data_IF_694426030905
#
_entry.id   IF_694426030905
#
_cell.length_a   1.000
_cell.length_b   1.000
_cell.length_c   1.000
_cell.angle_alpha   90.00
_cell.angle_beta   90.00
_cell.angle_gamma   90.00
#
_symmetry.space_group_name_H-M   'P 1'
#
loop_
_entity.id
_entity.type
_entity.pdbx_description
1 polymer ?
#
# COMPACT_ATOMS: atom_id res chain seq x y z
N UNK A 1 -53.77 55.55 60.85
CA UNK A 1 -52.68 54.83 60.53
C UNK A 1 -52.45 53.53 59.50
N UNK A 2 -52.35 54.02 57.88
CA UNK A 2 -52.71 53.41 56.95
C UNK A 2 -51.51 52.41 56.72
N UNK A 3 -51.98 51.22 56.52
CA UNK A 3 -50.80 50.40 55.75
C UNK A 3 -50.68 50.33 54.30
N UNK A 4 -49.89 50.65 53.95
CA UNK A 4 -49.74 49.86 52.42
C UNK A 4 -49.67 48.85 51.84
N UNK A 5 -50.74 47.86 51.40
CA UNK A 5 -50.16 46.80 50.59
C UNK A 5 -49.34 46.87 48.93
N UNK A 6 -47.82 46.45 49.04
CA UNK A 6 -47.46 45.98 48.22
C UNK A 6 -47.19 44.96 47.58
N UNK A 7 -47.97 45.07 45.95
CA UNK A 7 -48.88 43.72 45.08
C UNK A 7 -47.34 43.34 44.67
N UNK A 8 -46.70 42.65 44.32
CA UNK A 8 -45.83 41.94 43.32
C UNK A 8 -46.45 40.79 42.69
N UNK A 9 -46.23 41.65 41.18
CA UNK A 9 -46.73 40.98 39.96
C UNK A 9 -45.81 39.81 39.24
N UNK A 10 -46.54 38.69 39.19
CA UNK A 10 -45.44 37.61 38.51
C UNK A 10 -45.24 37.72 37.26
N UNK A 11 -44.51 38.28 36.86
CA UNK A 11 -44.31 38.37 35.26
C UNK A 11 -43.90 37.26 34.96
N UNK A 12 -44.58 36.47 34.17
CA UNK A 12 -44.97 34.89 33.46
C UNK A 12 -43.73 34.94 32.10
N UNK A 13 -42.56 34.65 32.46
CA UNK A 13 -41.26 34.24 31.34
C UNK A 13 -41.73 33.14 30.23
N UNK A 14 -42.62 33.98 29.91
CA UNK A 14 -42.79 33.07 28.64
C UNK A 14 -41.47 33.00 27.40
N UNK A 15 -40.71 34.09 27.36
CA UNK A 15 -39.76 34.17 26.56
C UNK A 15 -38.62 32.93 26.30
N UNK A 16 -38.58 33.30 28.08
CA UNK A 16 -36.82 32.49 28.05
C UNK A 16 -37.21 31.02 27.47
N UNK A 17 -37.97 30.38 27.91
CA UNK A 17 -38.30 28.59 27.00
C UNK A 17 -38.46 28.44 25.46
N UNK A 18 -39.00 29.93 24.65
CA UNK A 18 -38.86 29.54 23.94
C UNK A 18 -36.71 29.95 23.11
N UNK A 19 -36.53 30.84 23.60
CA UNK A 19 -35.06 31.01 23.13
C UNK A 19 -34.01 30.39 23.59
N UNK A 20 -34.33 29.53 24.99
CA UNK A 20 -33.78 28.09 25.20
C UNK A 20 -33.98 27.14 24.31
N UNK A 21 -34.83 26.45 23.36
CA UNK A 21 -35.48 25.56 23.05
C UNK A 21 -34.58 25.60 21.51
N UNK A 22 -34.38 27.00 21.16
CA UNK A 22 -34.02 27.83 19.76
C UNK A 22 -32.50 27.47 19.20
N UNK A 23 -31.82 27.94 20.90
CA UNK A 23 -30.47 27.53 20.46
C UNK A 23 -30.11 26.00 21.08
N UNK A 24 -31.28 25.24 21.92
CA UNK A 24 -30.50 24.34 21.80
C UNK A 24 -30.65 23.09 21.02
N UNK A 25 -31.57 23.50 19.82
CA UNK A 25 -32.00 22.81 18.26
C UNK A 25 -30.55 23.43 17.33
N UNK A 26 -30.65 24.72 17.34
CA UNK A 26 -29.56 25.06 16.57
C UNK A 26 -28.38 24.62 16.87
N UNK A 27 -27.39 24.43 18.29
CA UNK A 27 -26.58 23.91 18.05
C UNK A 27 -26.85 22.70 17.86
N UNK A 28 -27.57 21.90 18.38
CA UNK A 28 -28.14 20.38 17.78
C UNK A 28 -27.52 20.44 16.74
N UNK A 29 -27.74 20.89 15.37
CA UNK A 29 -28.37 20.81 14.09
C UNK A 29 -26.65 21.61 13.80
N UNK A 30 -26.10 22.05 13.87
CA UNK A 30 -24.47 22.81 13.90
C UNK A 30 -23.31 21.21 14.20
N UNK A 31 -23.75 20.92 15.27
CA UNK A 31 -22.95 19.88 15.72
C UNK A 31 -23.19 18.50 14.57
N UNK A 32 -24.66 18.15 14.48
CA UNK A 32 -24.95 17.26 13.81
C UNK A 32 -24.19 17.34 12.54
N UNK A 33 -24.28 18.54 11.62
CA UNK A 33 -23.70 19.10 10.31
C UNK A 33 -22.40 18.87 10.27
N UNK A 34 -21.58 19.39 11.50
CA UNK A 34 -20.00 19.50 11.56
C UNK A 34 -19.54 17.56 11.83
N UNK A 35 -20.55 17.19 12.72
CA UNK A 35 -20.62 15.73 12.41
C UNK A 35 -20.18 14.74 11.01
N UNK A 36 -21.08 15.40 10.40
CA UNK A 36 -21.68 14.75 9.19
C UNK A 36 -20.52 14.94 8.19
N UNK A 37 -19.90 16.92 7.97
CA UNK A 37 -19.19 17.13 7.25
C UNK A 37 -17.77 16.52 7.75
N UNK A 38 -17.36 15.86 9.13
CA UNK A 38 -16.22 15.60 9.16
C UNK A 38 -16.50 14.46 8.83
N UNK A 39 -17.21 13.49 8.90
CA UNK A 39 -17.22 11.65 8.91
C UNK A 39 -17.51 11.75 7.13
N UNK A 40 -17.64 12.99 6.56
CA UNK A 40 -17.98 12.47 4.91
C UNK A 40 -16.87 12.93 4.25
N UNK A 41 -16.11 13.34 4.51
CA UNK A 41 -14.25 13.70 3.98
C UNK A 41 -13.44 12.02 4.75
N UNK A 42 -13.61 10.87 4.08
CA UNK A 42 -12.56 9.85 4.23
C UNK A 42 -11.43 10.88 3.50
N UNK A 43 -10.22 10.62 3.92
CA UNK A 43 -9.32 10.92 3.68
C UNK A 43 -8.46 9.17 2.75
N UNK A 44 -8.70 9.79 1.61
CA UNK A 44 -7.81 8.83 1.05
C UNK A 44 -6.55 9.52 1.42
N UNK A 45 -5.95 8.99 2.37
CA UNK A 45 -4.70 9.28 3.03
C UNK A 45 -3.81 8.09 2.17
N UNK A 46 -3.24 8.48 1.35
CA UNK A 46 -2.64 7.81 0.18
C UNK A 46 -2.60 6.40 0.48
N UNK A 47 -2.82 5.62 1.02
CA UNK A 47 -2.53 4.14 2.11
C UNK A 47 -2.74 3.25 0.89
N UNK A 48 -1.58 2.67 0.32
CA UNK A 48 -2.04 1.70 -0.43
C UNK A 48 -2.92 0.53 0.30
N UNK A 49 -3.80 -0.14 -0.61
CA UNK A 49 -4.60 -0.99 -0.04
C UNK A 49 -4.01 -2.38 -0.07
N UNK A 50 -3.27 -3.17 0.57
CA UNK A 50 -2.82 -4.86 0.26
C UNK A 50 -3.64 -5.64 1.14
N UNK A 51 -3.97 -6.49 0.56
CA UNK A 51 -4.85 -7.76 1.00
C UNK A 51 -4.07 -9.02 0.73
N UNK A 52 -3.54 -9.60 1.74
CA UNK A 52 -2.83 -10.80 2.14
C UNK A 52 -3.76 -11.87 2.14
N UNK A 53 -3.55 -12.94 1.14
CA UNK A 53 -4.39 -14.10 1.01
C UNK A 53 -3.46 -15.34 1.28
N UNK A 54 -3.55 -15.28 2.86
CA UNK A 54 -2.74 -16.60 3.07
C UNK A 54 -2.91 -16.31 4.86
N UNK A 55 -1.73 -17.06 4.97
CA UNK A 55 -1.93 -17.56 6.52
C UNK A 55 -0.21 -16.57 6.99
N UNK A 56 -0.38 -14.76 7.27
CA UNK A 56 0.42 -14.03 7.34
C UNK A 56 1.50 -14.66 8.84
N UNK A 57 0.88 -15.40 9.32
CA UNK A 57 1.94 -16.01 9.91
C UNK A 57 2.96 -17.23 10.04
N UNK A 58 2.86 -18.04 8.59
CA UNK A 58 3.13 -18.55 8.10
C UNK A 58 4.78 -18.60 8.38
N UNK A 59 5.60 -19.48 7.93
CA UNK A 59 6.93 -20.01 7.35
C UNK A 59 7.36 -19.13 6.31
N UNK A 60 8.68 -18.26 6.13
CA UNK A 60 9.18 -17.33 4.98
C UNK A 60 9.13 -18.43 3.93
N UNK A 61 8.99 -17.74 2.94
CA UNK A 61 8.74 -18.71 1.72
C UNK A 61 10.21 -19.57 1.54
N UNK A 62 10.10 -20.49 0.96
CA UNK A 62 11.56 -21.61 0.80
C UNK A 62 11.26 -21.82 -0.57
N UNK A 63 12.43 -22.36 -1.07
CA UNK A 63 12.92 -23.04 -2.38
C UNK A 63 12.71 -24.16 -2.16
N UNK A 64 11.01 -24.53 -3.28
CA UNK A 64 10.53 -25.43 -3.56
C UNK A 64 9.23 -25.21 -3.18
N UNK A 65 8.72 -24.09 -1.88
CA UNK A 65 7.40 -23.87 -1.53
C UNK A 65 6.33 -23.20 -2.60
N UNK A 66 5.29 -23.01 -2.49
CA UNK A 66 4.81 -21.82 -3.12
C UNK A 66 4.66 -20.63 -2.09
N UNK A 67 5.10 -19.53 -3.23
CA UNK A 67 4.58 -18.15 -1.79
C UNK A 67 3.73 -17.66 -1.64
N UNK A 68 3.38 -16.79 -0.41
CA UNK A 68 2.26 -16.12 0.27
C UNK A 68 2.16 -14.73 -1.31
N UNK A 69 0.38 -15.55 -1.86
CA UNK A 69 -0.04 -14.45 -2.58
C UNK A 69 -0.40 -13.07 -2.13
N UNK A 70 -0.76 -11.92 -2.96
CA UNK A 70 -1.09 -11.06 -2.39
C UNK A 70 -1.39 -9.94 -3.30
N UNK A 71 -2.13 -9.21 -2.76
CA UNK A 71 -2.65 -7.88 -3.70
C UNK A 71 -2.48 -6.78 -3.43
N UNK A 72 -1.82 -6.04 -4.36
CA UNK A 72 -1.46 -4.96 -4.16
C UNK A 72 -1.92 -3.55 -5.04
N UNK A 73 -1.27 -2.38 -4.90
CA UNK A 73 -1.39 -1.42 -6.08
C UNK A 73 -0.18 -1.06 -6.28
N UNK A 74 0.21 -0.85 -7.51
CA UNK A 74 1.25 -0.28 -8.04
C UNK A 74 1.50 1.39 -8.12
N UNK A 75 2.60 1.73 -8.35
CA UNK A 75 2.58 3.35 -8.12
C UNK A 75 1.45 4.16 -8.84
N UNK A 76 0.93 3.52 -10.33
CA UNK A 76 0.49 4.32 -11.12
C UNK A 76 -1.44 4.20 -10.71
N UNK A 77 -1.59 3.50 -9.70
CA UNK A 77 -2.80 2.59 -9.07
C UNK A 77 -3.71 1.35 -9.49
N UNK A 78 -3.00 1.00 -10.57
CA UNK A 78 -3.03 -0.24 -11.31
C UNK A 78 -3.32 -1.49 -9.93
N UNK A 79 -4.04 -2.16 -9.53
CA UNK A 79 -4.39 -3.36 -9.45
C UNK A 79 -3.49 -4.56 -9.38
N UNK A 80 -3.00 -5.20 -8.96
CA UNK A 80 -1.91 -6.39 -9.20
C UNK A 80 -1.94 -7.58 -7.73
N UNK A 81 -1.62 -8.59 -8.25
CA UNK A 81 -1.74 -9.78 -7.30
C UNK A 81 -0.99 -11.15 -7.97
N UNK A 82 0.19 -11.26 -7.32
CA UNK A 82 0.91 -12.53 -7.57
C UNK A 82 0.49 -12.85 -8.51
N UNK A 83 -0.63 -13.91 -8.10
CA UNK A 83 -1.87 -14.91 -8.53
C UNK A 83 -1.92 -14.59 -10.09
N UNK A 84 -2.01 -12.89 -10.20
CA UNK A 84 -2.47 -13.09 -11.69
C UNK A 84 -1.63 -13.73 -12.70
N UNK A 85 -0.29 -13.77 -12.11
CA UNK A 85 0.85 -14.41 -13.25
C UNK A 85 0.81 -15.28 -13.06
N UNK A 86 -0.26 -16.71 -12.30
CA UNK A 86 -0.24 -18.34 -12.92
C UNK A 86 0.38 -18.51 -13.77
N UNK A 87 1.07 -19.63 -13.83
CA UNK A 87 1.82 -20.09 -14.87
C UNK A 87 2.60 -19.79 -15.63
N UNK A 88 3.39 -18.24 -15.89
CA UNK A 88 4.19 -17.56 -16.01
C UNK A 88 5.51 -17.78 -14.61
N UNK A 89 6.79 -17.71 -15.35
CA UNK A 89 7.89 -17.16 -14.51
C UNK A 89 7.82 -15.93 -14.03
N UNK A 90 8.21 -15.78 -13.08
CA UNK A 90 8.01 -14.51 -12.32
C UNK A 90 9.14 -14.34 -11.37
N UNK A 91 10.27 -13.23 -11.52
CA UNK A 91 10.77 -12.43 -10.95
C UNK A 91 10.11 -11.49 -9.80
N UNK A 92 10.08 -11.70 -8.87
CA UNK A 92 9.77 -10.65 -7.79
C UNK A 92 10.65 -10.26 -7.54
N UNK A 93 10.69 -8.89 -6.97
CA UNK A 93 12.23 -8.11 -6.04
C UNK A 93 11.25 -6.98 -5.29
N UNK A 94 12.19 -7.02 -4.15
CA UNK A 94 11.85 -6.14 -3.23
C UNK A 94 12.99 -5.01 -2.78
N UNK A 95 12.74 -3.87 -2.95
CA UNK A 95 13.52 -2.68 -3.40
C UNK A 95 13.11 -1.68 -2.85
N UNK A 96 13.73 -0.72 -3.06
CA UNK A 96 12.78 0.82 -2.71
C UNK A 96 14.21 1.92 -3.33
N UNK A 97 13.13 3.23 -3.84
CA UNK A 97 14.07 4.15 -4.47
C UNK A 97 15.20 4.91 -3.68
N UNK A 98 15.31 4.84 -2.21
CA UNK A 98 15.83 5.32 -1.22
C UNK A 98 17.22 4.23 -0.75
N UNK A 99 17.11 2.75 -1.63
CA UNK A 99 18.05 2.17 -0.90
C UNK A 99 18.99 2.30 -2.28
N UNK A 100 20.27 2.17 -2.20
CA UNK A 100 21.68 2.55 -3.17
C UNK A 100 21.69 1.33 -3.49
N UNK A 101 21.90 0.20 -3.25
CA UNK A 101 22.19 -1.16 -3.77
C UNK A 101 21.10 -1.58 -4.64
N UNK A 102 19.81 -1.56 -4.60
CA UNK A 102 18.18 -1.52 -5.57
C UNK A 102 18.62 -0.20 -6.65
N UNK A 103 19.23 0.88 -6.64
CA UNK A 103 19.17 1.78 -7.40
C UNK A 103 20.65 1.33 -8.43
N UNK A 104 21.99 0.45 -7.95
CA UNK A 104 22.77 0.26 -8.61
C UNK A 104 22.13 -0.93 -9.41
N UNK A 105 21.23 -1.74 -9.01
CA UNK A 105 20.88 -3.04 -10.35
C UNK A 105 20.07 -2.54 -11.04
N UNK A 106 19.14 -1.33 -10.44
CA UNK A 106 17.94 -1.20 -11.35
C UNK A 106 18.11 -1.04 -12.90
N UNK A 107 19.01 -0.71 -13.45
CA UNK A 107 19.41 -0.60 -14.93
C UNK A 107 19.72 -2.30 -15.59
N UNK A 108 20.12 -2.93 -15.18
CA UNK A 108 20.42 -4.29 -15.34
C UNK A 108 19.09 -5.06 -15.17
N UNK A 109 18.38 -5.17 -14.35
CA UNK A 109 16.76 -5.22 -13.88
C UNK A 109 16.05 -5.23 -14.97
N UNK A 110 16.26 -3.53 -15.28
CA UNK A 110 14.96 -3.32 -16.51
C UNK A 110 15.67 -3.87 -18.18
N UNK A 111 17.28 -3.96 -18.12
CA UNK A 111 17.44 -4.39 -19.41
C UNK A 111 17.52 -5.84 -19.27
N UNK A 112 17.33 -6.98 -18.18
CA UNK A 112 17.11 -8.48 -18.10
C UNK A 112 15.90 -8.46 -18.53
N UNK A 113 14.65 -7.75 -17.70
CA UNK A 113 13.23 -7.65 -17.96
C UNK A 113 13.24 -7.49 -19.77
N UNK A 114 13.37 -6.54 -20.28
CA UNK A 114 13.44 -6.29 -21.62
C UNK A 114 14.19 -7.17 -22.82
N UNK A 115 15.04 -7.95 -21.96
CA UNK A 115 15.07 -8.98 -23.05
C UNK A 115 14.61 -10.59 -23.19
N UNK A 116 13.62 -10.37 -22.22
CA UNK A 116 12.98 -12.01 -21.78
C UNK A 116 10.77 -11.90 -21.37
N UNK A 117 10.63 -10.50 -21.88
CA UNK A 117 9.76 -10.36 -21.33
C UNK A 117 8.80 -10.53 -22.77
N UNK A 118 9.27 -10.85 -23.78
CA UNK A 118 8.89 -11.86 -24.91
C UNK A 118 8.66 -13.16 -24.79
N UNK A 119 9.92 -13.63 -23.86
CA UNK A 119 9.88 -15.36 -23.88
C UNK A 119 8.67 -15.67 -22.66
N UNK A 120 8.17 -14.29 -22.04
CA UNK A 120 6.56 -14.72 -20.53
C UNK A 120 7.56 -14.27 -19.18
N UNK A 121 9.09 -13.75 -19.15
CA UNK A 121 8.85 -13.39 -17.66
C UNK A 121 8.46 -12.11 -17.59
N UNK A 122 7.65 -12.65 -16.30
CA UNK A 122 6.94 -11.13 -15.18
C UNK A 122 8.18 -10.61 -14.39
N UNK A 123 8.35 -9.62 -14.21
CA UNK A 123 9.17 -8.99 -13.23
C UNK A 123 8.37 -8.19 -12.48
N UNK A 124 8.18 -8.16 -11.14
CA UNK A 124 6.98 -7.65 -10.20
C UNK A 124 8.45 -6.74 -8.99
N UNK A 125 8.15 -5.49 -9.50
CA UNK A 125 8.70 -5.32 -8.27
C UNK A 125 7.89 -4.50 -7.28
N UNK A 126 7.77 -4.96 -5.62
CA UNK A 126 7.21 -4.46 -4.55
C UNK A 126 8.50 -3.31 -3.78
N UNK A 127 7.89 -2.24 -3.86
CA UNK A 127 8.71 -0.88 -3.30
C UNK A 127 7.85 -0.82 -1.52
N UNK A 128 9.07 -0.51 -1.10
CA UNK A 128 8.83 -0.66 0.59
C UNK A 128 9.12 0.93 0.95
N UNK A 129 8.21 1.17 2.14
CA UNK A 129 8.59 1.96 3.11
C UNK A 129 8.61 3.46 2.26
N UNK A 130 7.92 3.70 1.31
CA UNK A 130 7.87 4.97 0.74
C UNK A 130 6.32 5.08 -0.15
N UNK A 131 6.15 6.27 -0.79
CA UNK A 131 5.07 6.59 -1.05
C UNK A 131 4.86 6.21 -3.01
N UNK A 132 3.40 6.03 -3.39
CA UNK A 132 3.05 5.86 -4.99
C UNK A 132 3.86 6.92 -5.31
N UNK A 133 4.05 8.47 -5.24
CA UNK A 133 5.03 9.45 -5.44
C UNK A 133 6.17 9.52 -5.71
N UNK A 134 6.81 9.01 -5.17
CA UNK A 134 8.30 8.46 -4.91
C UNK A 134 8.68 7.98 -5.63
N UNK A 135 8.17 6.34 -5.72
CA UNK A 135 7.97 5.05 -6.76
C UNK A 135 8.29 5.56 -7.86
N UNK A 136 6.83 6.45 -8.09
CA UNK A 136 6.60 6.63 -9.57
C UNK A 136 8.06 7.79 -9.86
N UNK A 137 8.21 8.87 -9.14
CA UNK A 137 9.12 9.47 -9.74
C UNK A 137 10.67 8.84 -9.80
N UNK A 138 10.79 7.91 -9.02
CA UNK A 138 11.88 7.12 -8.90
C UNK A 138 12.39 6.25 -10.66
N UNK A 139 11.08 5.93 -10.67
CA UNK A 139 10.34 4.57 -12.14
C UNK A 139 10.88 5.61 -13.25
N UNK A 140 9.61 6.93 -13.01
CA UNK A 140 10.54 7.86 -14.40
C UNK A 140 11.55 7.67 -14.70
N UNK A 141 12.59 8.25 -13.72
CA UNK A 141 13.98 8.71 -13.74
C UNK A 141 14.51 7.69 -14.10
N UNK A 142 14.54 6.35 -13.91
CA UNK A 142 15.53 5.26 -13.63
C UNK A 142 14.73 4.18 -14.74
N UNK A 143 13.81 4.83 -15.47
CA UNK A 143 13.20 4.15 -17.04
C UNK A 143 12.73 3.00 -16.78
N UNK A 144 12.21 2.20 -15.50
CA UNK A 144 11.45 1.76 -15.48
C UNK A 144 10.50 0.92 -15.92
N UNK A 145 10.23 0.26 -16.64
CA UNK A 145 9.18 -0.23 -17.30
C UNK A 145 8.20 -1.60 -16.83
N UNK A 146 8.66 -2.42 -15.89
CA UNK A 146 7.70 -3.65 -15.25
C UNK A 146 7.07 -2.49 -13.97
N UNK A 147 5.74 -3.64 -13.73
CA UNK A 147 4.92 -3.07 -12.74
C UNK A 147 5.79 -3.21 -11.31
N UNK A 148 5.40 -2.01 -10.15
CA UNK A 148 5.92 -1.90 -9.37
C UNK A 148 4.81 -1.65 -8.44
N UNK A 149 4.28 -2.44 -7.37
CA UNK A 149 3.73 -2.56 -6.15
C UNK A 149 3.99 -1.97 -5.34
N UNK A 150 3.44 -0.81 -4.49
CA UNK A 150 3.63 0.17 -3.17
C UNK A 150 3.61 -0.59 -1.96
N UNK A 151 4.35 -1.15 -1.28
CA UNK A 151 4.33 -1.69 0.06
C UNK A 151 4.86 -0.52 1.35
N UNK A 152 3.67 0.39 1.40
CA UNK A 152 4.11 1.62 2.03
C UNK A 152 4.32 1.26 3.67
N UNK A 153 3.36 0.16 3.74
CA UNK A 153 3.65 -0.08 5.38
C UNK A 153 4.74 -1.74 5.56
N UNK A 154 4.98 -2.48 4.90
CA UNK A 154 6.52 -3.13 4.54
C UNK A 154 5.04 -4.63 5.41
N UNK A 155 3.76 -5.02 4.56
CA UNK A 155 3.07 -6.03 4.83
C UNK A 155 3.16 -6.53 4.11
N UNK A 156 3.62 -6.72 2.78
CA UNK A 156 4.00 -7.59 1.48
C UNK A 156 5.98 -8.35 2.33
N UNK A 157 6.53 -7.45 2.67
CA UNK A 157 8.00 -7.33 2.73
C UNK A 157 8.15 -7.87 3.94
N UNK A 158 7.29 -7.50 5.23
CA UNK A 158 7.02 -8.84 5.88
C UNK A 158 6.55 -10.07 6.22
N UNK A 159 5.59 -10.17 5.05
CA UNK A 159 5.12 -11.74 5.25
C UNK A 159 6.32 -12.34 4.23
N UNK A 160 6.80 -12.18 3.46
CA UNK A 160 8.16 -12.76 3.01
C UNK A 160 9.14 -12.97 3.23
N UNK A 161 9.37 -12.45 4.89
CA UNK A 161 10.33 -11.85 6.17
C UNK A 161 11.60 -11.43 5.32
N UNK A 162 10.97 -10.37 4.66
CA UNK A 162 12.50 -9.94 4.25
C UNK A 162 13.55 -9.16 4.92
N UNK A 163 14.55 -9.62 4.82
CA UNK A 163 15.41 -9.31 5.68
C UNK A 163 16.24 -7.78 5.55
N UNK A 164 16.25 -7.32 3.99
CA UNK A 164 17.00 -6.96 3.58
C UNK A 164 17.15 -6.52 2.63
N UNK A 165 16.93 -5.25 1.74
CA UNK A 165 16.81 -4.99 0.33
C UNK A 165 18.03 -4.74 -0.40
N UNK A 166 18.29 -5.15 -1.50
CA UNK A 166 17.67 -5.98 -2.65
C UNK A 166 17.09 -7.27 -2.02
N UNK A 167 16.21 -7.62 -2.43
CA UNK A 167 15.49 -9.54 -2.08
C UNK A 167 14.85 -9.67 -3.42
N UNK A 168 14.97 -10.79 -3.88
CA UNK A 168 14.75 -11.66 -4.89
C UNK A 168 14.48 -13.07 -4.86
N UNK A 169 13.08 -13.28 -5.35
CA UNK A 169 12.48 -14.21 -5.43
C UNK A 169 12.09 -15.00 -6.94
N UNK A 170 12.63 -15.78 -7.54
CA UNK A 170 12.88 -16.12 -8.77
C UNK A 170 11.39 -17.54 -8.68
N UNK A 171 10.16 -17.22 -9.48
CA UNK A 171 9.27 -18.42 -8.92
C UNK A 171 9.20 -18.75 -10.57
N UNK A 172 9.04 -20.02 -10.41
CA UNK A 172 8.11 -20.57 -11.84
C UNK A 172 6.99 -20.92 -12.23
N UNK A 173 6.99 -21.47 -13.33
CA UNK A 173 5.67 -20.93 -14.06
C UNK A 173 4.61 -22.04 -13.47
N UNK A 174 5.51 -23.18 -12.52
CA UNK A 174 4.90 -24.11 -11.59
C UNK A 174 4.17 -23.43 -10.12
N UNK A 175 4.46 -22.28 -10.04
CA UNK A 175 4.32 -21.35 -9.10
C UNK A 175 5.08 -21.46 -7.91
N UNK A 176 6.19 -22.25 -7.93
CA UNK A 176 7.40 -22.07 -7.04
C UNK A 176 8.69 -21.73 -6.71
N UNK A 177 8.65 -21.39 -5.62
CA UNK A 177 10.24 -20.74 -5.61
C UNK A 177 11.55 -21.38 -5.81
N UNK A 178 12.27 -21.03 -6.98
CA UNK A 178 12.81 -22.16 -7.50
C UNK A 178 14.57 -21.38 -6.94
N UNK A 179 14.44 -20.03 -6.69
CA UNK A 179 15.81 -19.17 -6.21
C UNK A 179 15.22 -17.99 -5.27
N UNK A 180 16.51 -17.74 -4.25
CA UNK A 180 15.86 -16.76 -3.36
C UNK A 180 17.39 -16.23 -3.28
N UNK A 181 17.04 -15.05 -3.38
CA UNK A 181 18.81 -13.64 -3.39
C UNK A 181 18.34 -12.78 -2.40
N UNK A 182 19.65 -12.00 -1.70
CA UNK A 182 19.54 -11.28 -1.21
C UNK A 182 20.27 -10.54 -1.19
N UNK A 183 20.46 -9.42 -1.44
CA UNK A 183 21.57 -8.11 -1.57
C UNK A 183 21.53 -8.07 -3.30
N UNK A 184 22.61 -7.16 -3.70
CA UNK A 184 22.44 -6.58 -5.05
C UNK A 184 22.83 -8.00 -5.77
N UNK A 185 22.40 -8.22 -7.27
CA UNK A 185 23.13 -9.30 -8.07
C UNK A 185 23.69 -8.39 -9.56
N UNK A 186 24.81 -9.07 -9.95
CA UNK A 186 25.29 -8.79 -11.05
C UNK A 186 24.83 -9.02 -12.33
N UNK A 187 24.76 -8.00 -13.60
CA UNK A 187 23.65 -8.88 -14.34
C UNK A 187 23.45 -9.98 -14.91
N UNK A 188 25.00 -11.03 -14.95
CA UNK A 188 25.26 -12.24 -14.96
C UNK A 188 24.41 -13.18 -14.19
N UNK A 189 24.27 -12.95 -12.97
CA UNK A 189 23.54 -13.50 -12.31
C UNK A 189 22.26 -13.88 -12.32
N UNK A 190 21.65 -12.42 -12.97
CA UNK A 190 20.24 -12.18 -12.97
C UNK A 190 19.73 -13.13 -14.31
N UNK A 191 20.64 -12.51 -15.74
CA UNK A 191 20.56 -13.46 -16.90
C UNK A 191 20.44 -15.10 -16.69
N UNK A 192 21.37 -15.58 -15.84
CA UNK A 192 21.55 -17.03 -15.44
C UNK A 192 20.68 -17.61 -15.20
N UNK A 193 19.65 -16.61 -13.75
CA UNK A 193 18.60 -17.13 -12.75
C UNK A 193 17.74 -17.08 -13.70
N UNK A 194 17.32 -15.85 -14.83
CA UNK A 194 15.90 -16.06 -15.46
C UNK A 194 15.83 -17.18 -16.36
N UNK A 195 17.08 -16.99 -16.78
CA UNK A 195 17.11 -18.20 -18.29
C UNK A 195 17.22 -19.71 -17.93
N UNK A 196 17.41 -20.02 -16.55
CA UNK A 196 17.08 -21.17 -15.91
C UNK A 196 15.28 -21.17 -15.50
N UNK A 197 15.10 -20.03 -15.12
CA UNK A 197 13.39 -19.99 -14.93
C UNK A 197 12.90 -19.99 -16.00
N UNK A 198 13.33 -19.38 -17.40
CA UNK A 198 12.08 -19.87 -18.16
C UNK A 198 12.06 -21.09 -19.38
N UNK A 199 13.02 -21.72 -19.20
CA UNK A 199 13.83 -23.20 -19.45
C UNK A 199 13.27 -24.50 -19.11
#
# INVERSE_FOLDING_TARGET
MSAVGVSVGHGRNGSSRIQTIVVVTVTAVVIGAAAWFVGGQGSDDGVTSINLTGDVAGAAPAVGAIPPDFTAQTYDGTKVALSDYAGQPVWLTFGASWCPDCRTEAPDVEATYQAYQDRGLVVLGVFIDESADDVSSYAQRAGLTFPIAVDQNELVASTYRTMGIPTHFFIGADGRVKEIRVGALPKSEMERAVSELIN
#
